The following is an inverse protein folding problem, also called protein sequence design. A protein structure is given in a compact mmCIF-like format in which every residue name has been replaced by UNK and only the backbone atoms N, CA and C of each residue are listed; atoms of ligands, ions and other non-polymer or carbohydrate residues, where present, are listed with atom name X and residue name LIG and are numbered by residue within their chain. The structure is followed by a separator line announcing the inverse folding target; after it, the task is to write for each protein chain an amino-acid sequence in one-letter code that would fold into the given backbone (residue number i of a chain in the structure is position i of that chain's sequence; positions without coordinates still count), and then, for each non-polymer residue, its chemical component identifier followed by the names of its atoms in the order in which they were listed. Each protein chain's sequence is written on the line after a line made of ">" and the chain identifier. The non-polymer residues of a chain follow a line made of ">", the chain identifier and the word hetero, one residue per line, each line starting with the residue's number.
data_IF_037236108902
#
_entry.id   IF_037236108902
#
_cell.length_a   1.000
_cell.length_b   1.000
_cell.length_c   1.000
_cell.angle_alpha   90.00
_cell.angle_beta   90.00
_cell.angle_gamma   90.00
#
_symmetry.space_group_name_H-M   'P 1'
#
loop_
_entity.id
_entity.type
_entity.pdbx_description
1 polymer ?
#
# COMPACT_ATOMS: atom_id res chain seq x y z
N UNK A 1 3.22 1.25 40.89
CA UNK A 1 2.60 -0.03 39.96
C UNK A 1 1.20 0.03 40.20
N UNK A 2 0.88 0.11 39.24
CA UNK A 2 -1.07 -0.14 38.71
C UNK A 2 -1.23 -1.06 39.63
N UNK A 3 -2.70 -1.33 40.05
CA UNK A 3 -3.06 -2.45 40.72
C UNK A 3 -3.98 -3.40 39.79
N UNK A 4 -3.61 -4.71 40.17
CA UNK A 4 -3.95 -5.72 38.76
C UNK A 4 -6.07 -5.50 38.73
N UNK A 5 -6.42 -5.12 39.62
CA UNK A 5 -7.82 -4.75 39.40
C UNK A 5 -8.12 -3.64 38.64
N UNK A 6 -6.75 -2.35 38.78
CA UNK A 6 -7.35 -1.87 37.89
C UNK A 6 -6.58 -1.72 36.35
N UNK A 7 -5.68 -3.10 36.35
CA UNK A 7 -5.22 -3.38 34.82
C UNK A 7 -6.55 -3.97 34.09
N UNK A 8 -7.13 -4.91 34.82
CA UNK A 8 -8.13 -5.77 34.54
C UNK A 8 -9.24 -4.47 33.71
N UNK A 9 -9.69 -3.52 34.54
CA UNK A 9 -10.33 -2.87 33.83
C UNK A 9 -9.99 -1.78 32.96
N UNK A 10 -8.64 -1.59 32.88
CA UNK A 10 -8.18 -0.55 31.63
C UNK A 10 -8.24 -1.62 30.53
N UNK A 11 -7.62 -3.07 30.35
CA UNK A 11 -8.38 -3.99 29.45
C UNK A 11 -9.09 -4.11 29.02
N UNK A 12 -10.11 -4.37 30.26
CA UNK A 12 -11.78 -4.33 29.29
C UNK A 12 -12.44 -3.32 28.57
N UNK A 13 -11.60 -2.06 29.08
CA UNK A 13 -11.99 -0.80 28.32
C UNK A 13 -11.21 -0.77 26.62
N UNK A 14 -10.23 -1.49 26.73
CA UNK A 14 -9.23 -1.71 25.08
C UNK A 14 -10.48 -2.67 24.71
N UNK A 15 -10.61 -3.78 25.44
CA UNK A 15 -11.70 -4.83 24.76
C UNK A 15 -12.81 -4.37 23.99
N UNK A 16 -13.21 -3.45 24.67
CA UNK A 16 -14.37 -2.59 24.38
C UNK A 16 -14.52 -1.88 23.09
N UNK A 17 -13.19 -0.80 23.35
CA UNK A 17 -12.57 -0.08 21.96
C UNK A 17 -12.12 -0.84 20.89
N UNK A 18 -11.86 -2.17 21.05
CA UNK A 18 -11.45 -3.27 19.83
C UNK A 18 -12.95 -3.53 19.13
N UNK A 19 -13.07 -3.99 20.26
CA UNK A 19 -15.00 -5.00 19.55
C UNK A 19 -15.60 -4.36 18.47
N UNK A 20 -15.48 -2.57 19.19
CA UNK A 20 -16.46 -1.62 18.54
C UNK A 20 -16.06 -1.01 17.45
N UNK A 21 -14.36 -1.09 17.02
CA UNK A 21 -13.79 -0.49 16.32
C UNK A 21 -14.22 -2.11 15.13
N UNK A 22 -13.60 -3.49 15.36
CA UNK A 22 -13.71 -4.94 14.53
C UNK A 22 -15.04 -4.94 13.87
N UNK A 23 -16.32 -4.80 14.78
CA UNK A 23 -18.15 -4.54 14.29
C UNK A 23 -17.89 -3.66 13.04
N UNK A 24 -17.19 -2.90 12.73
CA UNK A 24 -17.51 -2.24 11.77
C UNK A 24 -17.30 -2.97 10.30
N UNK A 25 -18.05 -2.88 9.53
CA UNK A 25 -17.52 -3.93 8.37
C UNK A 25 -16.55 -3.32 7.06
N UNK A 26 -15.46 -3.49 7.52
CA UNK A 26 -14.38 -2.70 6.56
C UNK A 26 -14.27 -2.73 5.08
N UNK A 27 -14.96 -3.53 4.17
CA UNK A 27 -15.54 -3.70 2.96
C UNK A 27 -16.44 -2.38 2.40
N UNK A 28 -16.90 -1.91 3.22
CA UNK A 28 -17.79 -1.03 3.49
C UNK A 28 -17.93 0.61 3.11
N UNK A 29 -16.27 0.67 4.18
CA UNK A 29 -15.75 2.14 4.51
C UNK A 29 -14.96 2.87 3.27
N UNK A 30 -15.19 4.01 3.06
CA UNK A 30 -14.24 5.15 2.05
C UNK A 30 -12.45 5.03 2.60
N UNK A 31 -11.90 4.92 1.23
CA UNK A 31 -10.49 4.81 2.36
C UNK A 31 -9.96 5.81 2.82
N UNK A 32 -10.59 7.10 2.91
CA UNK A 32 -10.58 7.92 4.30
C UNK A 32 -11.02 7.41 5.20
N UNK A 33 -12.17 7.21 5.97
CA UNK A 33 -12.58 6.06 6.81
C UNK A 33 -11.86 5.01 7.65
N UNK A 34 -11.64 4.57 6.21
CA UNK A 34 -10.26 3.65 6.79
C UNK A 34 -8.96 3.59 7.39
N UNK A 35 -8.71 5.16 6.85
CA UNK A 35 -7.52 5.58 7.21
C UNK A 35 -7.89 6.26 8.21
N UNK A 36 -8.69 6.71 9.10
CA UNK A 36 -9.27 7.07 10.34
C UNK A 36 -9.22 5.72 11.01
N UNK A 37 -9.71 4.97 10.76
CA UNK A 37 -10.07 3.58 11.64
C UNK A 37 -9.02 3.15 11.85
N UNK A 38 -7.98 3.13 11.18
CA UNK A 38 -6.64 2.26 11.28
C UNK A 38 -5.90 3.28 12.14
N UNK A 39 -5.64 4.52 12.00
CA UNK A 39 -5.22 5.47 12.76
C UNK A 39 -5.73 5.25 14.77
N UNK A 40 -7.21 4.88 14.57
CA UNK A 40 -7.66 4.68 15.83
C UNK A 40 -7.31 3.78 16.50
N UNK A 41 -6.70 2.84 15.72
CA UNK A 41 -6.80 1.10 16.05
C UNK A 41 -5.25 1.17 16.25
N UNK A 42 -4.08 2.23 16.18
CA UNK A 42 -3.04 2.34 16.55
C UNK A 42 -2.88 3.00 18.03
N UNK A 43 -3.59 4.05 18.22
CA UNK A 43 -4.01 4.42 19.51
C UNK A 43 -4.56 3.47 20.87
N UNK A 44 -5.29 2.41 19.93
CA UNK A 44 -5.34 1.64 20.92
C UNK A 44 -4.65 0.56 21.08
N UNK A 45 -3.90 0.46 20.21
CA UNK A 45 -2.66 -0.87 19.95
C UNK A 45 -1.58 0.06 20.88
N UNK A 46 -1.33 1.35 21.00
CA UNK A 46 -0.13 2.22 22.02
C UNK A 46 -0.63 1.79 23.48
N UNK A 47 -1.74 2.00 23.52
CA UNK A 47 -2.19 2.00 25.11
C UNK A 47 -2.42 0.21 25.38
N UNK A 48 -2.62 -0.29 24.58
CA UNK A 48 -2.48 -1.84 25.08
C UNK A 48 -1.35 -2.48 25.40
N UNK A 49 -0.10 -1.94 24.76
CA UNK A 49 1.08 -2.05 25.13
C UNK A 49 1.69 -1.64 26.18
N UNK A 50 1.14 -0.76 26.78
CA UNK A 50 1.57 -0.18 28.00
C UNK A 50 0.45 -1.35 29.14
N UNK A 51 -0.65 -1.15 28.51
CA UNK A 51 -1.12 -2.12 29.81
C UNK A 51 -0.51 -3.71 30.16
N UNK A 52 0.16 -4.32 28.76
CA UNK A 52 0.11 -5.48 28.78
C UNK A 52 1.92 -5.91 29.38
N UNK A 53 3.05 -4.20 29.29
CA UNK A 53 3.90 -4.59 30.05
C UNK A 53 3.62 -4.04 31.35
N UNK A 54 3.03 -3.61 31.74
CA UNK A 54 2.48 -3.08 33.17
C UNK A 54 2.01 -4.83 33.78
N UNK A 55 1.65 -5.49 33.19
CA UNK A 55 1.14 -7.00 33.74
C UNK A 55 2.61 -7.84 33.62
N UNK A 56 3.39 -7.53 32.69
CA UNK A 56 4.64 -8.07 32.84
C UNK A 56 5.74 -7.71 34.35
N UNK A 57 5.23 -6.60 34.58
CA UNK A 57 6.13 -6.36 36.34
C UNK A 57 5.49 -6.63 37.12
N UNK A 58 3.95 -7.31 37.28
CA UNK A 58 3.62 -7.92 38.64
C UNK A 58 3.90 -9.01 39.19
N UNK A 59 5.02 -9.13 40.01
CA UNK A 59 5.46 -10.45 40.24
C UNK A 59 4.23 -11.28 41.10
N UNK A 60 3.65 -11.76 40.59
CA UNK A 60 2.86 -12.69 41.32
C UNK A 60 2.50 -13.61 39.76
N UNK A 61 3.39 -14.51 39.37
CA UNK A 61 3.10 -15.16 38.77
C UNK A 61 2.04 -16.11 38.17
N UNK A 62 0.63 -16.27 39.38
CA UNK A 62 -0.28 -17.16 39.07
C UNK A 62 -1.11 -16.21 38.66
N UNK A 63 -1.51 -15.05 38.80
CA UNK A 63 -2.51 -13.58 38.30
C UNK A 63 -2.25 -13.30 36.90
N UNK A 64 -0.97 -13.77 36.74
CA UNK A 64 -0.13 -13.36 35.11
C UNK A 64 -0.13 -14.86 34.33
N UNK A 65 -0.68 -15.55 34.62
CA UNK A 65 -0.72 -17.06 33.57
C UNK A 65 -2.45 -17.14 33.76
N UNK A 66 -3.07 -16.84 34.10
CA UNK A 66 -4.67 -16.71 33.68
C UNK A 66 -4.78 -15.11 33.06
N UNK A 67 -3.42 -14.39 33.00
CA UNK A 67 -4.61 -13.27 31.99
C UNK A 67 -3.82 -13.10 30.50
N UNK A 68 -2.48 -13.75 30.75
CA UNK A 68 -1.58 -13.68 29.37
C UNK A 68 -2.27 -14.31 28.41
N UNK A 69 -2.86 -15.69 28.06
CA UNK A 69 -3.49 -15.90 27.20
C UNK A 69 -4.31 -14.89 26.54
N UNK A 70 -5.69 -14.34 27.56
CA UNK A 70 -6.30 -13.11 26.96
C UNK A 70 -5.26 -11.46 26.57
N UNK A 71 -4.14 -11.55 27.11
CA UNK A 71 -3.16 -10.53 26.45
C UNK A 71 -2.69 -10.99 24.94
N UNK A 72 -2.54 -12.51 24.83
CA UNK A 72 -2.16 -12.88 23.43
C UNK A 72 -3.24 -12.54 22.44
N UNK A 73 -4.58 -13.04 23.27
CA UNK A 73 -5.20 -13.18 22.25
C UNK A 73 -6.00 -11.32 21.69
N UNK A 74 -5.88 -10.68 22.37
CA UNK A 74 -6.20 -9.09 22.03
C UNK A 74 -5.23 -8.75 20.95
N UNK A 75 -3.89 -9.19 21.23
CA UNK A 75 -2.38 -8.88 20.02
C UNK A 75 -2.90 -9.37 18.75
N UNK A 76 -3.17 -10.84 18.96
CA UNK A 76 -3.69 -10.94 17.66
C UNK A 76 -5.16 -10.15 17.12
N UNK A 77 -6.41 -10.29 17.80
CA UNK A 77 -7.34 -9.29 17.21
C UNK A 77 -6.32 -8.40 16.70
N UNK A 78 -5.89 -7.24 17.04
CA UNK A 78 -5.25 -6.15 17.21
C UNK A 78 -4.44 -6.02 15.22
N UNK A 79 -3.61 -7.01 15.56
CA UNK A 79 -2.45 -7.20 14.26
C UNK A 79 -3.75 -8.36 12.96
N UNK A 80 -4.69 -9.01 13.48
CA UNK A 80 -5.22 -9.29 11.62
C UNK A 80 -6.12 -8.13 11.42
N UNK A 81 -6.99 -7.48 12.39
CA UNK A 81 -7.47 -6.19 12.06
C UNK A 81 -6.51 -5.25 11.32
N UNK A 82 -5.38 -5.22 11.97
CA UNK A 82 -4.35 -4.19 11.12
C UNK A 82 -3.83 -4.20 9.92
N UNK A 83 -3.55 -6.07 9.98
CA UNK A 83 -3.72 -6.56 8.74
C UNK A 83 -4.20 -6.80 7.34
N UNK A 84 -5.54 -6.43 7.73
CA UNK A 84 -7.34 -6.35 7.04
C UNK A 84 -7.21 -4.88 6.51
N UNK A 85 -6.97 -3.93 7.13
CA UNK A 85 -7.49 -2.25 6.84
C UNK A 85 -6.39 -2.49 5.71
N UNK A 86 -4.98 -2.28 6.15
CA UNK A 86 -3.55 -2.31 4.80
C UNK A 86 -3.96 -3.06 3.87
N UNK A 87 -4.70 -4.14 4.10
CA UNK A 87 -4.47 -4.57 2.90
C UNK A 87 -5.68 -4.17 1.59
N UNK A 88 -6.83 -3.51 2.44
CA UNK A 88 -7.91 -3.24 1.59
C UNK A 88 -7.16 -1.79 1.42
N UNK A 89 -6.12 -0.96 2.30
CA UNK A 89 -6.08 0.28 1.81
C UNK A 89 -4.97 0.30 -0.05
N UNK A 90 -3.79 -0.84 0.37
CA UNK A 90 -3.32 -0.98 -0.67
C UNK A 90 -4.55 -1.36 -2.29
N UNK A 91 -6.20 -2.06 -1.59
CA UNK A 91 -6.68 -2.37 -3.32
C UNK A 91 -6.83 -0.86 -3.54
N UNK A 92 -6.83 -0.32 -2.72
CA UNK A 92 -7.92 1.21 -3.15
C UNK A 92 -6.70 2.34 -3.55
N UNK A 93 -5.29 1.67 -3.32
CA UNK A 93 -4.59 2.60 -4.19
C UNK A 93 -3.72 1.79 -5.89
N UNK A 94 -4.23 0.96 -5.50
CA UNK A 94 -3.86 0.19 -7.05
C UNK A 94 -5.59 0.21 -8.05
N UNK A 95 -6.44 0.45 -7.17
CA UNK A 95 -7.93 0.61 -8.34
C UNK A 95 -7.11 2.72 -8.82
N UNK A 96 -7.34 3.40 -8.16
CA UNK A 96 -6.82 4.46 -8.88
C UNK A 96 -5.57 4.32 -9.74
N UNK A 97 -4.19 4.01 -9.80
CA UNK A 97 -3.65 3.72 -10.81
C UNK A 97 -3.59 3.08 -11.54
N UNK A 98 -5.26 2.12 -12.10
CA UNK A 98 -5.70 1.64 -12.72
C UNK A 98 -6.87 2.89 -13.95
N UNK A 99 -7.18 3.39 -12.69
CA UNK A 99 -7.93 4.30 -13.18
C UNK A 99 -7.50 5.49 -14.02
N UNK A 100 -6.45 6.04 -13.22
CA UNK A 100 -5.58 6.99 -13.81
C UNK A 100 -5.20 7.16 -15.69
N UNK A 101 -4.78 5.21 -15.93
CA UNK A 101 -4.74 4.50 -16.88
C UNK A 101 -5.64 4.78 -18.46
N UNK A 102 -6.67 4.61 -17.57
CA UNK A 102 -8.27 4.62 -18.67
C UNK A 102 -9.42 5.84 -18.27
N UNK A 103 -9.16 6.69 -17.59
CA UNK A 103 -9.84 7.89 -17.44
C UNK A 103 -9.44 9.41 -18.30
N UNK A 104 -9.23 9.28 -19.76
CA UNK A 104 -9.61 10.58 -19.97
C UNK A 104 -10.38 10.98 -21.14
N UNK A 105 -11.99 10.86 -21.08
CA UNK A 105 -12.65 11.12 -21.89
C UNK A 105 -13.44 12.48 -22.45
N UNK A 106 -12.29 13.41 -21.90
CA UNK A 106 -12.67 15.22 -21.82
C UNK A 106 -11.00 15.55 -21.77
N UNK A 107 -10.63 14.97 -21.94
CA UNK A 107 -9.14 15.67 -22.92
C UNK A 107 -9.08 15.98 -24.32
N UNK A 108 -9.38 17.20 -24.64
CA UNK A 108 -9.13 17.76 -26.19
C UNK A 108 -8.40 16.98 -26.51
N UNK A 109 -8.71 15.85 -27.63
CA UNK A 109 -7.79 14.93 -28.53
C UNK A 109 -6.30 15.54 -29.01
N UNK A 110 -5.76 16.14 -28.16
CA UNK A 110 -4.45 16.85 -28.59
C UNK A 110 -3.41 15.46 -28.90
N UNK A 111 -3.89 14.14 -29.73
CA UNK A 111 -3.26 13.28 -30.18
C UNK A 111 -1.78 13.67 -30.82
N UNK A 112 -0.79 13.51 -30.29
CA UNK A 112 0.28 13.57 -30.62
C UNK A 112 -0.03 12.98 -32.61
N UNK A 113 0.99 13.40 -33.38
CA UNK A 113 0.84 12.88 -34.80
C UNK A 113 1.79 11.68 -34.42
N UNK A 114 0.96 10.47 -35.13
CA UNK A 114 1.57 9.15 -35.37
C UNK A 114 2.81 8.99 -36.21
N UNK A 115 4.12 8.54 -35.33
CA UNK A 115 5.38 8.70 -35.81
C UNK A 115 5.48 7.33 -36.77
N UNK A 116 5.19 7.03 -38.00
CA UNK A 116 6.11 5.63 -38.29
C UNK A 116 7.10 5.04 -38.19
N UNK A 117 7.24 4.16 -37.41
CA UNK A 117 8.58 3.80 -36.85
C UNK A 117 8.85 2.88 -37.76
N UNK A 118 10.34 2.74 -38.86
CA UNK A 118 10.93 1.84 -39.85
C UNK A 118 11.35 0.65 -38.63
N UNK A 119 10.36 -0.11 -39.81
CA UNK A 119 10.38 -1.82 -39.27
C UNK A 119 11.70 -2.23 -39.54
N UNK A 120 12.44 -3.37 -39.08
CA UNK A 120 13.97 -4.18 -39.33
C UNK A 120 13.34 -5.49 -39.42
N UNK A 121 13.41 -6.18 -40.23
CA UNK A 121 13.41 -7.58 -40.83
C UNK A 121 14.54 -8.43 -39.93
N UNK A 122 14.98 -7.54 -39.87
CA UNK A 122 16.75 -8.70 -39.32
C UNK A 122 17.63 -8.82 -40.31
N UNK A 123 17.40 -8.58 -41.66
CA UNK A 123 17.76 -9.08 -42.56
C UNK A 123 19.19 -7.92 -42.72
N UNK A 124 20.57 -8.38 -43.18
CA UNK A 124 21.40 -7.55 -42.88
C UNK A 124 21.69 -7.27 -43.89
N UNK A 125 21.01 -7.20 -45.55
CA UNK A 125 21.23 -6.64 -46.63
C UNK A 125 20.30 -5.09 -46.45
N UNK A 126 19.24 -5.33 -45.29
CA UNK A 126 18.37 -4.20 -45.53
C UNK A 126 19.18 -2.87 -44.59
N UNK A 127 19.52 -3.54 -43.79
CA UNK A 127 20.23 -2.98 -42.88
C UNK A 127 20.51 -1.52 -43.00
N UNK A 128 21.23 -0.69 -43.96
CA UNK A 128 21.50 0.40 -44.46
C UNK A 128 20.25 0.71 -44.67
N UNK A 129 19.59 0.88 -45.20
CA UNK A 129 18.05 1.10 -45.66
C UNK A 129 17.11 1.52 -44.60
N UNK A 130 17.44 0.56 -43.30
CA UNK A 130 16.47 0.76 -42.25
C UNK A 130 17.20 1.84 -41.25
N UNK A 131 18.69 1.93 -41.33
CA UNK A 131 19.35 2.60 -40.57
C UNK A 131 19.42 4.65 -41.42
N UNK A 132 19.07 4.44 -42.78
CA UNK A 132 18.61 5.49 -43.81
C UNK A 132 17.43 6.40 -43.48
N UNK A 133 16.25 5.29 -43.30
CA UNK A 133 14.98 5.70 -42.73
C UNK A 133 14.92 5.94 -41.49
N UNK A 134 15.68 5.20 -40.79
CA UNK A 134 15.32 6.00 -39.14
C UNK A 134 16.63 7.25 -39.19
N UNK A 135 17.13 7.66 -39.28
CA UNK A 135 17.80 9.02 -39.99
C UNK A 135 17.31 10.05 -39.97
N UNK A 136 16.79 9.95 -41.23
CA UNK A 136 15.76 10.90 -42.13
C UNK A 136 14.80 10.91 -41.09
N UNK A 137 13.96 10.29 -40.37
CA UNK A 137 13.30 9.84 -39.45
C UNK A 137 13.75 11.23 -38.10
N UNK A 138 14.63 10.96 -37.55
CA UNK A 138 15.57 11.95 -36.39
C UNK A 138 15.60 13.47 -36.93
N UNK A 139 16.30 13.90 -38.10
CA UNK A 139 16.09 14.97 -38.61
C UNK A 139 15.08 15.58 -39.18
N UNK A 140 13.99 14.96 -39.33
CA UNK A 140 12.60 15.13 -40.14
C UNK A 140 11.45 15.87 -38.57
N UNK A 141 11.67 15.41 -37.60
CA UNK A 141 11.43 14.95 -36.05
C UNK A 141 12.11 16.65 -35.18
N UNK A 142 13.24 16.48 -35.56
CA UNK A 142 14.06 17.68 -35.16
C UNK A 142 14.52 16.96 -33.91
N UNK A 143 14.98 15.29 -33.56
CA UNK A 143 15.47 14.63 -32.75
C UNK A 143 16.91 14.60 -32.70
N UNK A 144 18.16 15.72 -33.26
CA UNK A 144 18.83 15.48 -33.19
C UNK A 144 20.05 15.40 -32.17
N UNK A 145 19.16 15.49 -31.31
CA UNK A 145 20.17 15.24 -29.80
C UNK A 145 20.29 13.51 -29.56
N UNK A 146 19.33 12.84 -30.18
CA UNK A 146 19.41 11.18 -29.90
C UNK A 146 20.95 10.87 -30.60
N UNK A 147 21.79 10.05 -29.87
CA UNK A 147 23.34 10.09 -29.88
C UNK A 147 22.80 8.61 -30.33
N UNK A 148 23.21 8.31 -31.66
CA UNK A 148 22.84 6.18 -31.86
C UNK A 148 24.11 5.89 -31.94
N UNK A 149 24.23 5.18 -30.33
CA UNK A 149 25.62 4.20 -30.19
C UNK A 149 25.42 3.17 -31.71
N UNK A 150 26.67 3.85 -32.51
CA UNK A 150 27.49 2.92 -33.02
C UNK A 150 27.86 1.41 -32.63
N UNK A 151 26.98 0.79 -32.11
CA UNK A 151 27.48 -0.84 -31.68
C UNK A 151 27.81 -1.29 -33.01
N UNK A 152 28.81 -1.95 -33.06
CA UNK A 152 29.67 -2.86 -34.61
C UNK A 152 29.74 -2.13 -35.65
N UNK A 153 31.33 -2.52 -35.39
CA UNK A 153 32.36 -2.49 -36.00
C UNK A 153 32.81 -3.77 -36.21
#
# INVERSE_FOLDING_TARGET
>A
MSSIKTLNRKRGNILAQLTKLSSKPLDNLSEFELRTTLDLLYDIKEKFEDIKQAYFEIDNDKDFKDVEPILNKIDEDIQDFQVSGKLLLYKFTEVDKFKHNNSSEHANNVRLPEIPLPQFDGQFSNWSSFKNQFHNLIETIGLSKIVLFECFA
#
